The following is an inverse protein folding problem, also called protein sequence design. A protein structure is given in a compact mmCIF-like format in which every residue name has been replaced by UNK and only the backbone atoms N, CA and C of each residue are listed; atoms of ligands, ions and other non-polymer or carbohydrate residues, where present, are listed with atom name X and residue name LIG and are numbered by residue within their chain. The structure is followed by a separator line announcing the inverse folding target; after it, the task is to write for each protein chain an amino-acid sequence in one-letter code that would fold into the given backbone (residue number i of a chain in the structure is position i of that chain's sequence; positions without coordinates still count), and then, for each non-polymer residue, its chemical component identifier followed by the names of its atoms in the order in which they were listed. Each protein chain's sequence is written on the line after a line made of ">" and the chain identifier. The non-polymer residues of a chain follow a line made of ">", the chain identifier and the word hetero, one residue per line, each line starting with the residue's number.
data_IF_357879186247
#
_entry.id   IF_357879186247
#
_cell.length_a   1.000
_cell.length_b   1.000
_cell.length_c   1.000
_cell.angle_alpha   90.00
_cell.angle_beta   90.00
_cell.angle_gamma   90.00
#
_symmetry.space_group_name_H-M   'P 1'
#
loop_
_entity.id
_entity.type
_entity.pdbx_description
1 polymer ?
#
# COMPACT_ATOMS: atom_id res chain seq x y z
N UNK A 1 29.39 3.03 -5.00
CA UNK A 1 27.87 2.95 -4.91
C UNK A 1 27.19 4.40 -5.06
N UNK A 2 27.07 4.82 -5.76
CA UNK A 2 27.01 6.55 -5.98
C UNK A 2 25.34 6.59 -6.15
N UNK A 3 24.85 7.27 -4.95
CA UNK A 3 23.78 7.82 -4.67
C UNK A 3 23.12 9.29 -5.37
N UNK A 4 22.44 9.19 -6.59
CA UNK A 4 22.91 10.76 -7.40
C UNK A 4 21.77 11.26 -6.86
N UNK A 5 21.70 12.29 -5.87
CA UNK A 5 20.40 13.15 -5.31
C UNK A 5 20.32 14.00 -6.46
N UNK A 6 18.76 13.60 -7.15
CA UNK A 6 18.08 14.67 -8.23
C UNK A 6 17.71 15.34 -7.20
N UNK A 7 18.28 17.14 -7.23
CA UNK A 7 17.68 18.40 -6.88
C UNK A 7 16.41 18.92 -7.42
N UNK A 8 14.90 17.83 -7.50
CA UNK A 8 13.74 18.44 -8.10
C UNK A 8 13.06 19.23 -6.48
N UNK A 9 13.02 20.90 -7.07
CA UNK A 9 12.33 21.68 -6.90
C UNK A 9 10.95 21.40 -6.69
N UNK A 10 10.72 20.39 -6.88
CA UNK A 10 8.96 20.91 -6.18
C UNK A 10 9.12 20.33 -4.67
N UNK A 11 8.22 21.95 -5.09
CA UNK A 11 8.27 22.13 -3.28
C UNK A 11 7.43 21.63 -2.24
N UNK A 12 8.52 21.49 -1.45
CA UNK A 12 8.13 20.56 0.17
C UNK A 12 7.10 21.53 1.30
N UNK A 13 6.29 22.07 0.57
CA UNK A 13 5.76 22.83 1.52
C UNK A 13 4.76 22.00 2.65
N UNK A 14 4.84 21.15 2.79
CA UNK A 14 4.33 19.91 3.72
C UNK A 14 2.85 19.73 3.15
N UNK A 15 2.41 21.18 2.21
CA UNK A 15 0.53 20.83 2.02
C UNK A 15 0.44 19.87 0.94
N UNK A 16 0.82 18.48 1.50
CA UNK A 16 -0.07 17.54 0.32
C UNK A 16 -1.27 17.55 0.37
N UNK A 17 -1.98 17.84 -0.64
CA UNK A 17 -3.97 17.85 -0.81
C UNK A 17 -4.10 16.93 -0.03
N UNK A 18 -5.46 16.70 1.20
CA UNK A 18 -5.95 15.95 1.57
C UNK A 18 -6.57 14.74 0.81
N UNK A 19 -6.51 13.35 0.85
CA UNK A 19 -6.64 12.42 0.18
C UNK A 19 -8.58 12.19 0.20
N UNK A 20 -9.17 12.33 -0.62
CA UNK A 20 -10.72 12.40 -1.11
C UNK A 20 -11.40 11.22 0.40
N UNK A 21 -12.02 11.30 1.14
CA UNK A 21 -12.54 10.27 1.83
C UNK A 21 -12.67 8.57 1.11
N UNK A 22 -13.19 8.61 -0.26
CA UNK A 22 -13.17 7.62 -0.52
C UNK A 22 -11.86 6.51 -1.53
N UNK A 23 -10.93 7.73 -1.35
CA UNK A 23 -9.38 6.68 -1.93
C UNK A 23 -9.42 6.94 -0.59
N UNK A 24 -9.33 7.19 0.80
CA UNK A 24 -8.66 6.98 1.87
C UNK A 24 -9.45 5.48 2.23
N UNK A 25 -10.88 5.32 1.74
CA UNK A 25 -11.21 4.09 2.13
C UNK A 25 -10.99 2.99 1.81
N UNK A 26 -10.97 3.33 0.47
CA UNK A 26 -9.92 1.95 -0.66
C UNK A 26 -8.32 1.58 -0.34
N UNK A 27 -8.01 2.46 0.14
CA UNK A 27 -6.23 2.40 0.52
C UNK A 27 -6.79 1.42 2.19
N UNK A 28 -7.21 1.71 2.79
CA UNK A 28 -7.71 0.92 3.64
C UNK A 28 -8.34 -0.76 3.46
N UNK A 29 -9.01 -0.45 2.73
CA UNK A 29 -9.45 -1.82 2.14
C UNK A 29 -8.50 -2.87 1.25
N UNK A 30 -7.45 -2.18 0.55
CA UNK A 30 -6.31 -2.76 -0.14
C UNK A 30 -5.49 -3.04 1.31
N UNK A 31 -5.78 -2.60 2.44
CA UNK A 31 -4.65 -2.87 2.93
C UNK A 31 -4.93 -4.15 4.27
N UNK A 32 -5.94 -4.14 4.67
CA UNK A 32 -6.94 -5.21 4.92
C UNK A 32 -6.85 -6.67 4.13
N UNK A 33 -7.13 -6.57 2.77
CA UNK A 33 -6.97 -7.24 1.54
C UNK A 33 -5.27 -8.07 1.32
N UNK A 34 -4.54 -7.19 1.35
CA UNK A 34 -3.63 -7.77 1.57
C UNK A 34 -2.68 -8.37 2.40
N UNK A 35 -2.95 -8.48 3.56
CA UNK A 35 -3.02 -9.23 4.95
C UNK A 35 -3.04 -10.73 4.49
N UNK A 36 -4.61 -10.60 3.71
CA UNK A 36 -5.35 -11.86 3.23
C UNK A 36 -4.49 -12.83 2.58
N UNK A 37 -3.82 -12.12 1.13
CA UNK A 37 -3.01 -12.61 -0.01
C UNK A 37 -2.11 -13.02 0.60
N UNK A 38 -1.12 -12.32 1.47
CA UNK A 38 0.21 -12.24 1.26
C UNK A 38 0.25 -12.68 3.15
N UNK A 39 0.17 -13.85 3.71
CA UNK A 39 0.46 -13.85 4.81
C UNK A 39 1.63 -14.00 5.33
N UNK A 40 1.76 -13.20 7.06
CA UNK A 40 3.55 -12.97 7.51
C UNK A 40 3.66 -11.79 7.23
N UNK A 41 5.09 -11.50 6.92
CA UNK A 41 5.88 -10.21 7.35
C UNK A 41 5.79 -9.31 6.21
N UNK A 42 5.23 -9.87 4.80
CA UNK A 42 5.09 -9.14 3.46
C UNK A 42 3.22 -8.45 3.40
N UNK A 43 2.42 -8.94 4.30
CA UNK A 43 1.12 -8.79 4.14
C UNK A 43 1.40 -7.88 5.32
N UNK A 44 1.82 -7.71 6.42
CA UNK A 44 1.80 -6.75 7.19
C UNK A 44 3.05 -5.19 6.91
N UNK A 45 3.79 -5.86 6.21
CA UNK A 45 4.59 -4.42 4.96
C UNK A 45 3.25 -3.95 4.31
N UNK A 46 2.85 -4.85 3.52
CA UNK A 46 2.05 -3.81 2.54
C UNK A 46 0.87 -3.19 3.02
N UNK A 47 0.30 -3.99 4.54
CA UNK A 47 -0.44 -3.38 5.10
C UNK A 47 -0.04 -1.67 5.91
N UNK A 48 1.08 -1.94 6.39
CA UNK A 48 1.75 -0.50 7.10
C UNK A 48 1.69 0.53 6.42
N UNK A 49 2.12 0.25 5.24
CA UNK A 49 2.60 1.22 3.60
C UNK A 49 1.10 1.75 3.63
N UNK A 50 -0.20 0.73 2.88
CA UNK A 50 -1.16 1.05 2.39
C UNK A 50 -2.03 2.16 3.53
N UNK A 51 -2.03 1.95 4.92
CA UNK A 51 -2.81 2.85 6.26
C UNK A 51 -1.79 3.46 5.56
N UNK A 52 -0.27 4.02 6.08
CA UNK A 52 0.49 5.27 6.21
C UNK A 52 -0.14 5.92 4.94
N UNK A 53 -0.01 5.64 3.85
CA UNK A 53 -0.84 6.54 2.86
C UNK A 53 -1.67 6.61 2.75
N UNK A 54 -2.89 6.36 3.32
CA UNK A 54 -4.38 6.51 3.57
C UNK A 54 -4.20 7.78 4.76
N UNK A 55 -3.34 7.65 5.52
CA UNK A 55 -3.17 8.87 6.26
C UNK A 55 -2.46 9.75 6.40
N UNK A 56 -1.36 9.75 5.52
CA UNK A 56 -0.43 11.13 5.21
C UNK A 56 -0.39 11.28 3.61
N UNK A 57 -0.80 10.55 2.84
CA UNK A 57 -1.14 10.72 1.02
C UNK A 57 0.52 10.77 0.59
N UNK A 58 0.14 11.40 -0.62
CA UNK A 58 1.69 11.16 -1.30
C UNK A 58 3.19 11.56 -1.43
N UNK A 59 3.45 12.25 -0.02
CA UNK A 59 4.37 12.94 0.17
C UNK A 59 6.11 12.34 -0.14
N UNK A 60 6.18 11.07 -1.18
CA UNK A 60 7.40 10.26 -1.96
C UNK A 60 7.01 9.83 -3.03
N UNK A 61 5.21 9.91 -3.28
CA UNK A 61 5.12 9.28 -4.50
C UNK A 61 5.35 9.60 -5.69
N UNK A 62 6.54 9.54 -6.49
CA UNK A 62 6.58 9.89 -7.90
C UNK A 62 6.12 8.84 -8.91
N UNK A 63 5.36 7.92 -8.80
CA UNK A 63 5.48 7.11 -9.37
C UNK A 63 4.20 6.44 -9.59
N UNK A 64 3.29 7.13 -8.68
CA UNK A 64 1.93 6.27 -8.27
C UNK A 64 1.93 5.11 -7.83
N UNK A 65 3.19 4.63 -7.42
CA UNK A 65 3.17 2.80 -6.84
C UNK A 65 1.93 2.53 -5.79
N UNK A 66 2.11 3.39 -4.72
CA UNK A 66 1.30 2.62 -3.86
C UNK A 66 -0.46 2.76 -4.43
N UNK A 67 -1.09 3.76 -5.55
CA UNK A 67 -2.18 3.43 -6.09
C UNK A 67 -2.29 2.56 -7.29
N UNK A 68 -1.29 2.56 -7.94
CA UNK A 68 -0.99 1.07 -8.49
C UNK A 68 -1.22 -0.37 -8.16
N UNK A 69 -0.61 -0.27 -6.43
CA UNK A 69 -0.55 -1.34 -6.29
C UNK A 69 -1.62 -1.69 -4.91
N UNK A 70 -2.39 -0.59 -4.42
CA UNK A 70 -3.71 -0.92 -3.82
C UNK A 70 -4.59 -1.47 -5.05
N UNK A 71 -4.94 -1.73 -6.38
CA UNK A 71 -5.34 -1.69 -7.51
C UNK A 71 -5.14 -3.01 -7.44
N UNK A 72 -3.23 -2.89 -7.62
CA UNK A 72 -3.17 -5.06 -8.11
C UNK A 72 -3.83 -5.68 -7.05
N UNK A 73 -3.84 -4.96 -5.83
CA UNK A 73 -3.86 -6.23 -4.46
C UNK A 73 -5.91 -6.57 -4.52
N UNK A 74 -6.64 -5.31 -4.61
CA UNK A 74 -8.05 -5.46 -4.96
C UNK A 74 -8.28 -6.38 -5.82
N UNK A 75 -7.47 -6.15 -6.97
CA UNK A 75 -7.73 -7.06 -8.40
C UNK A 75 -8.14 -8.72 -7.86
N UNK A 76 -6.89 -9.32 -6.63
CA UNK A 76 -6.44 -10.17 -7.16
C UNK A 76 -7.40 -11.00 -5.77
N UNK A 77 -8.44 -11.74 -5.80
CA UNK A 77 -9.56 -12.75 -5.35
C UNK A 77 -8.56 -13.06 -4.53
N UNK A 78 -9.26 -13.49 -3.56
CA UNK A 78 -8.23 -14.19 -2.07
C UNK A 78 -8.55 -16.02 -2.11
N UNK A 79 -8.10 -16.29 -2.30
CA UNK A 79 -8.11 -18.30 -2.44
C UNK A 79 -8.17 -17.94 -0.79
N UNK A 80 -9.28 -18.67 -0.02
CA UNK A 80 -9.12 -19.41 0.91
C UNK A 80 -8.21 -20.38 1.46
N UNK A 81 -7.20 -20.07 2.59
CA UNK A 81 -6.63 -21.16 2.56
C UNK A 81 -7.42 -22.43 3.23
N UNK A 82 -6.51 -23.65 2.74
CA UNK A 82 -7.30 -24.68 2.61
C UNK A 82 -6.56 -25.13 4.35
N UNK A 83 -7.37 -24.99 5.06
CA UNK A 83 -7.45 -25.29 6.46
C UNK A 83 -7.69 -26.56 7.03
N UNK A 84 -7.78 -27.59 5.86
CA UNK A 84 -7.67 -29.16 5.74
C UNK A 84 -6.25 -30.09 5.79
N UNK A 85 -5.43 -30.10 6.19
CA UNK A 85 -4.41 -31.17 6.08
C UNK A 85 -4.16 -31.88 7.86
N UNK A 86 -5.09 -32.80 8.14
CA UNK A 86 -4.67 -33.42 9.21
C UNK A 86 -3.25 -34.67 9.08
N UNK A 87 -2.47 -34.79 9.99
CA UNK A 87 -1.73 -35.66 10.10
C UNK A 87 -0.79 -35.93 8.93
N UNK A 88 0.78 -35.90 9.27
CA UNK A 88 1.53 -36.77 8.49
C UNK A 88 2.20 -37.26 9.99
#
# INVERSE_FOLDING_TARGET
>A
MTIRLVTGTAGLDGTAPDIPPHDRCRFRAAAHHARRLYPGCVGELLHRELVAYADFGHRFDREALVPRLADEILARPVHPVDEHQPGA
#
